data_IF_936680519065
#
_entry.id   IF_936680519065
#
_cell.length_a   1.000
_cell.length_b   1.000
_cell.length_c   1.000
_cell.angle_alpha   90.00
_cell.angle_beta   90.00
_cell.angle_gamma   90.00
#
_symmetry.space_group_name_H-M   'P 1'
#
loop_
_entity.id
_entity.type
_entity.pdbx_description
1 polymer ?
#
# COMPACT_ATOMS: atom_id res chain seq x y z
N UNK A 1 -3.44 -5.14 17.89
CA UNK A 1 -5.19 -5.57 19.02
C UNK A 1 -5.69 -4.02 19.40
N UNK A 2 -5.46 -2.97 18.32
CA UNK A 2 -6.64 -1.67 18.96
C UNK A 2 -7.98 -1.56 18.54
N UNK A 3 -8.28 -2.64 17.52
CA UNK A 3 -9.44 -2.79 16.93
C UNK A 3 -10.13 -4.09 16.63
N UNK A 4 -9.91 -4.78 17.65
CA UNK A 4 -10.40 -6.08 17.90
C UNK A 4 -10.69 -7.32 16.37
N UNK A 5 -9.39 -7.33 15.57
CA UNK A 5 -9.42 -7.55 13.74
C UNK A 5 -8.35 -8.75 14.77
N UNK A 6 -8.56 -9.81 15.33
CA UNK A 6 -7.44 -11.02 15.75
C UNK A 6 -7.70 -12.16 14.98
N UNK A 7 -9.05 -12.37 14.28
CA UNK A 7 -9.37 -13.27 13.24
C UNK A 7 -9.64 -12.13 11.58
N UNK A 8 -9.31 -13.18 10.48
CA UNK A 8 -9.73 -13.12 9.00
C UNK A 8 -8.39 -12.14 8.33
N UNK A 9 -7.52 -11.29 9.53
CA UNK A 9 -5.94 -10.67 8.80
C UNK A 9 -5.28 -12.23 7.94
N UNK A 10 -4.95 -11.89 6.66
CA UNK A 10 -4.04 -12.48 5.65
C UNK A 10 -2.64 -12.43 5.04
N UNK A 11 -2.20 -12.47 5.48
CA UNK A 11 -0.99 -11.88 4.30
C UNK A 11 -0.92 -12.65 2.90
N UNK A 12 -0.59 -12.39 1.58
CA UNK A 12 -0.37 -12.70 0.09
C UNK A 12 1.25 -12.10 0.10
N UNK A 13 2.29 -12.74 0.18
CA UNK A 13 3.31 -12.30 -0.54
C UNK A 13 3.47 -12.41 -1.83
N UNK A 14 3.64 -11.67 -2.56
CA UNK A 14 4.07 -11.40 -4.08
C UNK A 14 5.78 -11.76 -4.49
N UNK A 15 5.93 -12.95 -5.63
CA UNK A 15 7.28 -12.46 -5.79
C UNK A 15 7.85 -11.55 -6.04
N UNK A 16 9.13 -11.07 -5.54
CA UNK A 16 9.45 -10.00 -6.36
C UNK A 16 10.45 -10.22 -7.41
N UNK A 17 9.98 -9.30 -8.43
CA UNK A 17 11.13 -9.28 -9.52
C UNK A 17 10.87 -10.31 -10.71
N UNK A 18 9.48 -10.98 -10.68
CA UNK A 18 9.14 -11.50 -12.01
C UNK A 18 8.46 -10.47 -13.04
N UNK A 19 9.56 -11.24 -14.29
CA UNK A 19 8.72 -10.28 -15.87
C UNK A 19 7.35 -10.46 -16.03
N UNK A 20 6.64 -11.47 -15.39
CA UNK A 20 5.64 -11.41 -15.51
C UNK A 20 4.26 -11.03 -14.31
N UNK A 21 4.98 -10.18 -13.80
CA UNK A 21 3.91 -10.17 -12.39
C UNK A 21 2.72 -9.44 -12.54
N UNK A 22 2.05 -9.14 -12.79
CA UNK A 22 0.62 -8.75 -13.65
C UNK A 22 -0.10 -10.37 -13.74
N UNK A 23 0.71 -11.40 -14.48
CA UNK A 23 -0.18 -12.55 -14.05
C UNK A 23 0.17 -13.58 -13.30
N UNK A 24 1.27 -13.37 -12.22
CA UNK A 24 1.29 -14.11 -11.27
C UNK A 24 0.66 -13.42 -9.86
N UNK A 25 -0.29 -12.05 -10.26
CA UNK A 25 -0.69 -11.67 -9.07
C UNK A 25 -2.66 -11.63 -9.40
N UNK A 26 -3.16 -12.44 -10.88
CA UNK A 26 -3.83 -12.46 -11.40
C UNK A 26 -4.18 -13.94 -10.90
N UNK A 27 -3.41 -14.99 -11.11
CA UNK A 27 -3.34 -16.28 -10.93
C UNK A 27 -3.51 -16.32 -9.47
N UNK A 28 -2.58 -15.62 -8.26
CA UNK A 28 -2.40 -15.84 -6.92
C UNK A 28 -4.31 -15.30 -6.65
N UNK A 29 -4.32 -13.86 -7.11
CA UNK A 29 -6.51 -13.73 -6.51
C UNK A 29 -7.13 -14.97 -6.60
N UNK A 30 -7.10 -15.27 -7.99
CA UNK A 30 -7.95 -16.83 -8.10
C UNK A 30 -7.78 -17.68 -7.72
N UNK A 31 -6.63 -17.93 -6.93
CA UNK A 31 -6.62 -19.48 -6.13
C UNK A 31 -7.12 -18.87 -4.66
N UNK A 32 -7.58 -17.71 -4.21
CA UNK A 32 -8.54 -17.78 -3.24
C UNK A 32 -9.67 -18.57 -2.73
N UNK A 33 -9.86 -18.99 -1.74
CA UNK A 33 -11.41 -19.70 -2.14
C UNK A 33 -12.46 -19.11 -1.33
N UNK A 34 -11.72 -18.42 -0.01
CA UNK A 34 -13.11 -17.04 -0.12
C UNK A 34 -12.46 -15.58 -0.12
N UNK A 35 -12.88 -15.07 -1.06
CA UNK A 35 -12.61 -13.56 -1.44
C UNK A 35 -12.75 -12.80 0.17
N UNK A 36 -11.52 -11.65 0.44
CA UNK A 36 -11.36 -10.99 1.41
C UNK A 36 -12.22 -9.52 0.79
N UNK A 37 -13.25 -9.41 2.14
CA UNK A 37 -13.92 -7.81 2.13
C UNK A 37 -12.72 -6.74 1.48
N UNK A 38 -11.06 -6.86 1.95
CA UNK A 38 -10.76 -5.14 1.74
C UNK A 38 -9.50 -5.79 1.54
N UNK A 39 -8.29 -5.46 0.60
CA UNK A 39 -6.86 -5.38 0.65
C UNK A 39 -6.10 -4.45 0.48
N UNK A 40 -5.05 -4.34 1.48
CA UNK A 40 -4.52 -3.31 1.40
C UNK A 40 -2.97 -3.77 1.11
N UNK A 41 -2.53 -2.71 0.05
CA UNK A 41 -1.40 -2.89 -0.97
C UNK A 41 -0.06 -2.67 -0.48
N UNK A 42 1.05 -3.18 -1.11
CA UNK A 42 2.10 -2.12 -0.46
C UNK A 42 2.66 -0.88 -0.90
N UNK A 43 2.11 -0.95 -2.14
CA UNK A 43 2.29 0.35 -2.78
C UNK A 43 0.98 0.97 -3.65
N UNK A 44 0.52 2.18 -4.02
CA UNK A 44 -0.33 2.35 -5.10
C UNK A 44 -0.84 1.23 -6.74
N UNK A 45 0.69 1.29 -7.29
CA UNK A 45 0.71 0.29 -8.42
C UNK A 45 0.47 -1.03 -8.26
N UNK A 46 0.38 -1.86 -6.91
CA UNK A 46 0.36 -3.38 -6.35
C UNK A 46 -1.14 -2.91 -6.89
N UNK A 47 -1.99 -1.64 -5.95
CA UNK A 47 -3.23 -1.83 -5.65
C UNK A 47 -4.08 -1.64 -7.12
N UNK A 48 -3.11 -0.93 -7.53
CA UNK A 48 -4.13 -0.59 -9.09
C UNK A 48 -4.12 -1.72 -10.10
N UNK A 49 -2.86 -2.59 -9.52
CA UNK A 49 -2.92 -3.27 -10.56
C UNK A 49 -3.80 -5.11 -10.52
N UNK A 50 -3.72 -4.81 -8.76
CA UNK A 50 -4.73 -5.72 -7.91
C UNK A 50 -6.46 -5.31 -8.50
N UNK A 51 -6.89 -3.73 -8.45
CA UNK A 51 -8.20 -3.45 -8.68
C UNK A 51 -8.13 -4.10 -10.83
N UNK A 52 -7.29 -4.12 -11.25
CA UNK A 52 -7.53 -4.75 -12.93
C UNK A 52 -7.66 -6.07 -13.04
N UNK A 53 -7.17 -7.49 -11.94
CA UNK A 53 -7.34 -8.12 -11.64
C UNK A 53 -8.61 -8.59 -11.37
N UNK A 54 -8.97 -7.89 -10.13
CA UNK A 54 -10.21 -8.32 -9.19
C UNK A 54 -11.43 -7.78 -10.58
N UNK A 55 -11.21 -6.99 -11.29
CA UNK A 55 -11.66 -6.39 -12.47
C UNK A 55 -12.22 -7.19 -13.36
N UNK A 56 -11.12 -8.02 -13.79
CA UNK A 56 -11.03 -9.37 -14.96
C UNK A 56 -11.64 -10.82 -13.97
N UNK A 57 -11.83 -10.99 -12.93
CA UNK A 57 -12.26 -11.94 -12.40
C UNK A 57 -13.81 -11.81 -12.08
N UNK A 58 -14.55 -10.23 -12.33
CA UNK A 58 -16.05 -10.50 -11.87
C UNK A 58 -16.14 -9.58 -10.83
N UNK A 59 -15.38 -9.13 -10.18
CA UNK A 59 -15.62 -8.13 -8.55
C UNK A 59 -15.58 -6.94 -9.41
N UNK A 60 -16.35 -5.72 -8.33
CA UNK A 60 -16.33 -4.68 -8.58
C UNK A 60 -15.49 -3.98 -7.55
N UNK A 61 -14.81 -2.58 -7.75
CA UNK A 61 -14.02 -1.93 -6.31
C UNK A 61 -14.68 -0.80 -6.73
N UNK A 62 -15.79 -0.34 -5.65
CA UNK A 62 -15.27 -0.61 -3.96
C UNK A 62 -16.80 -1.75 -3.89
N UNK A 63 -17.55 -1.68 -4.58
CA UNK A 63 -18.96 -2.44 -4.27
C UNK A 63 -18.79 -4.27 -3.70
N UNK A 64 -18.01 -4.80 -4.32
CA UNK A 64 -17.73 -5.89 -4.18
C UNK A 64 -16.89 -6.27 -2.71
N UNK A 65 -15.40 -5.22 -3.22
CA UNK A 65 -14.18 -5.33 -2.51
C UNK A 65 -13.67 -3.98 -2.64
N UNK A 66 -13.00 -3.28 -1.03
CA UNK A 66 -12.44 -2.49 -0.98
C UNK A 66 -10.74 -2.39 -1.36
N UNK A 67 -9.96 -1.82 -1.86
CA UNK A 67 -8.63 -1.22 -2.06
C UNK A 67 -8.21 -0.77 -1.68
N UNK A 68 -7.10 -0.42 -0.82
CA UNK A 68 -6.49 0.46 0.03
C UNK A 68 -4.87 0.06 -0.69
N UNK A 69 -3.82 1.78 -1.25
CA UNK A 69 -2.73 1.57 -1.79
C UNK A 69 -2.28 1.74 -0.46
N UNK A 70 -0.52 2.58 -0.88
CA UNK A 70 0.50 3.51 0.06
C UNK A 70 1.35 3.77 -1.28
N UNK A 71 1.58 5.03 -0.37
CA UNK A 71 2.17 6.27 -0.69
C UNK A 71 1.75 7.52 -1.47
N UNK A 72 0.51 7.49 -1.85
CA UNK A 72 -0.46 8.62 -2.19
C UNK A 72 0.60 9.09 -3.88
N UNK A 73 0.58 8.14 -4.34
CA UNK A 73 1.20 8.34 -6.09
C UNK A 73 0.36 9.48 -6.51
N UNK A 74 0.34 10.14 -7.33
CA UNK A 74 -0.54 11.26 -8.56
C UNK A 74 -1.02 10.43 -8.94
N UNK A 75 -0.64 9.09 -10.43
CA UNK A 75 -1.48 8.26 -10.23
C UNK A 75 -2.78 7.49 -9.95
N UNK A 76 -2.69 7.82 -8.29
CA UNK A 76 -4.02 7.01 -7.32
C UNK A 76 -4.62 8.41 -7.43
N UNK A 77 -5.02 9.33 -7.92
CA UNK A 77 -5.75 10.31 -7.58
C UNK A 77 -6.61 10.41 -9.15
N UNK A 78 -5.62 9.86 -10.23
CA UNK A 78 -7.10 10.13 -11.08
C UNK A 78 -7.17 8.37 -12.19
N UNK A 79 -6.68 7.43 -11.22
CA UNK A 79 -6.51 6.10 -11.63
C UNK A 79 -8.55 6.11 -11.48
N UNK A 80 -9.52 4.74 -12.00
CA UNK A 80 -10.93 4.75 -12.10
C UNK A 80 -10.69 2.98 -11.23
N UNK A 81 -11.17 3.00 -10.25
CA UNK A 81 -11.66 3.94 -9.41
C UNK A 81 -10.84 4.80 -8.35
N UNK A 82 -10.64 5.89 -8.04
CA UNK A 82 -9.77 6.99 -7.26
C UNK A 82 -9.17 5.48 -6.32
N UNK A 83 -8.38 5.78 -6.33
CA UNK A 83 -7.41 4.91 -5.30
C UNK A 83 -7.39 5.31 -3.89
N UNK A 84 -8.23 5.13 -2.84
CA UNK A 84 -7.57 5.18 -1.67
C UNK A 84 -6.32 4.68 -1.10
N UNK A 85 -5.67 5.74 -0.51
CA UNK A 85 -3.78 5.35 -0.08
C UNK A 85 -3.82 6.39 1.13
N UNK A 86 -2.38 5.48 2.03
CA UNK A 86 -1.72 6.39 2.67
C UNK A 86 -0.74 7.32 1.83
N UNK A 87 -1.11 8.19 2.34
CA UNK A 87 0.18 9.56 2.25
C UNK A 87 1.67 9.83 3.47
N UNK A 88 2.45 9.45 2.52
CA UNK A 88 3.63 9.73 3.09
C UNK A 88 4.23 11.34 2.90
N UNK A 89 4.56 11.39 3.84
CA UNK A 89 5.59 12.96 3.71
C UNK A 89 6.81 13.14 3.32
N UNK A 90 6.92 12.61 1.88
CA UNK A 90 8.61 11.99 1.82
C UNK A 90 9.50 13.10 1.70
N UNK A 91 9.00 14.61 1.80
CA UNK A 91 9.47 15.59 1.80
C UNK A 91 10.18 15.80 3.02
N UNK A 92 9.43 15.47 4.06
CA UNK A 92 10.04 15.99 5.71
C UNK A 92 10.53 14.68 5.96
N UNK A 93 10.51 12.95 5.69
CA UNK A 93 11.59 12.36 5.37
C UNK A 93 12.39 12.31 4.91
N UNK A 94 12.79 13.06 3.80
CA UNK A 94 14.38 12.60 2.91
C UNK A 94 15.17 14.00 3.91
N UNK A 95 14.36 15.39 4.43
CA UNK A 95 15.03 16.39 4.93
C UNK A 95 15.70 15.99 6.43
N UNK A 96 14.56 14.68 7.04
CA UNK A 96 15.05 14.19 8.65
C UNK A 96 16.54 13.38 8.45
N UNK A 97 16.21 12.26 7.32
CA UNK A 97 17.34 11.28 7.07
C UNK A 97 18.60 12.34 6.58
N UNK A 98 18.77 13.04 5.92
CA UNK A 98 19.99 13.96 5.88
C UNK A 98 20.35 14.67 6.95
N UNK A 99 19.49 15.05 7.77
CA UNK A 99 20.09 15.74 8.96
C UNK A 99 20.37 14.71 9.87
N UNK A 100 19.72 13.46 10.16
CA UNK A 100 20.40 12.74 10.55
C UNK A 100 21.44 11.97 9.86
N UNK A 101 21.66 12.21 8.77
CA UNK A 101 23.04 11.41 7.98
C UNK A 101 24.56 12.47 8.62
N UNK A 102 24.13 14.08 8.30
CA UNK A 102 24.79 15.12 8.77
C UNK A 102 25.44 14.70 9.95
N UNK A 103 24.43 15.08 11.22
CA UNK A 103 24.96 14.96 12.41
C UNK A 103 25.87 13.28 12.67
N UNK A 104 25.57 12.29 11.80
CA UNK A 104 26.15 11.12 12.16
C UNK A 104 27.63 11.19 11.54
N UNK A 105 27.93 11.87 10.78
CA UNK A 105 29.09 12.52 10.04
C UNK A 105 30.33 13.18 11.26
N UNK A 106 29.28 14.48 11.33
CA UNK A 106 29.91 15.26 12.65
C UNK A 106 30.55 14.83 13.85
N UNK A 107 29.64 13.72 14.43
CA UNK A 107 29.74 13.41 15.71
C UNK A 107 29.60 11.82 15.48
N UNK A 108 30.39 10.98 15.06
CA UNK A 108 30.38 9.80 14.97
C UNK A 108 30.01 8.59 15.80
N UNK A 109 30.26 9.25 17.10
CA UNK A 109 30.40 8.81 18.82
C UNK A 109 28.86 8.62 19.31
N UNK A 110 28.09 9.50 18.56
CA UNK A 110 26.57 9.31 18.77
C UNK A 110 25.56 8.16 18.86
N UNK A 111 24.98 8.21 19.87
CA UNK A 111 24.15 6.23 19.41
C UNK A 111 23.08 6.51 18.42
N UNK A 112 22.92 5.47 17.85
CA UNK A 112 21.66 5.58 16.69
C UNK A 112 20.42 5.82 16.79
N UNK A 113 20.06 6.53 16.45
CA UNK A 113 18.31 7.39 16.37
C UNK A 113 17.29 6.93 15.52
N UNK A 114 16.03 6.31 15.62
CA UNK A 114 15.10 6.38 14.80
C UNK A 114 14.36 7.52 14.78
N UNK A 115 13.57 7.83 13.80
CA UNK A 115 12.67 8.67 13.70
C UNK A 115 11.62 8.78 12.96
N UNK A 116 10.24 8.43 13.21
CA UNK A 116 9.07 8.05 12.22
C UNK A 116 8.52 9.24 12.03
N UNK A 117 8.11 9.61 10.81
CA UNK A 117 7.29 10.77 10.31
C UNK A 117 5.37 10.06 10.56
N UNK A 118 4.87 10.96 10.50
CA UNK A 118 3.60 11.35 10.34
C UNK A 118 2.72 10.26 8.91
N UNK A 119 2.23 9.75 8.92
CA UNK A 119 0.70 9.22 7.62
C UNK A 119 0.00 10.16 7.69
N UNK A 120 -1.07 10.01 6.94
CA UNK A 120 -2.42 10.37 6.13
C UNK A 120 -3.04 9.30 5.60
N UNK A 121 -4.31 8.80 5.82
CA UNK A 121 -4.83 8.39 4.73
C UNK A 121 -5.82 9.22 4.43
N UNK A 122 -6.09 9.18 3.02
CA UNK A 122 -6.56 9.75 2.07
C UNK A 122 -7.79 9.19 1.28
N UNK A 123 -8.88 9.19 1.81
CA UNK A 123 -9.94 8.18 1.48
C UNK A 123 -10.40 8.80 0.09
N UNK A 124 -10.63 7.44 -1.18
CA UNK A 124 -11.43 7.81 -1.81
C UNK A 124 -12.30 6.75 -2.48
N UNK A 125 -12.69 6.69 -3.64
CA UNK A 125 -13.79 5.77 -4.48
C UNK A 125 -13.41 4.63 -4.05
N UNK A 126 -12.52 3.73 -4.33
CA UNK A 126 -11.84 2.54 -3.91
C UNK A 126 -12.07 1.86 -2.58
N UNK A 127 -12.98 2.53 -1.59
CA UNK A 127 -13.20 2.52 -0.63
C UNK A 127 -14.43 2.62 0.09
N UNK A 128 -15.35 3.75 -1.19
CA UNK A 128 -16.53 3.79 -0.64
C UNK A 128 -17.37 5.30 -0.72
N UNK A 129 -15.68 6.36 -0.84
CA UNK A 129 -16.02 7.46 -0.44
C UNK A 129 -16.08 8.27 -1.49
#
# INVERSE_FOLDING_TARGET
>A
EHFGLTEGLSTCAMPSGQQNYPVSLYETIRRFKTMPDAFVCANDFVAMDLVKALNELGYSVPDDIWVCGFDDSQEASYFAPRLTSIHIHGQIMGYTAANLLMTRIEEPSLNYRTVYTETNLILRESTGD
#
